data_IF_883290269155
#
_entry.id   IF_883290269155
#
_cell.length_a   1.000
_cell.length_b   1.000
_cell.length_c   1.000
_cell.angle_alpha   90.00
_cell.angle_beta   90.00
_cell.angle_gamma   90.00
#
_symmetry.space_group_name_H-M   'P 1'
#
loop_
_entity.id
_entity.type
_entity.pdbx_description
1 polymer ?
#
# COMPACT_ATOMS: atom_id res chain seq x y z
N UNK A 1 4.98 -19.38 6.10
CA UNK A 1 4.86 -19.83 7.31
C UNK A 1 3.72 -19.43 7.65
N UNK A 2 2.76 -20.35 9.02
CA UNK A 2 1.53 -19.97 9.65
C UNK A 2 1.70 -18.95 10.65
N UNK A 3 0.90 -17.85 10.20
CA UNK A 3 1.05 -16.49 11.19
C UNK A 3 0.00 -17.48 12.54
N UNK A 4 0.44 -17.40 13.63
CA UNK A 4 -0.09 -17.62 14.99
C UNK A 4 -1.79 -17.22 15.23
N UNK A 5 -2.16 -17.67 16.20
CA UNK A 5 -3.42 -17.89 15.93
C UNK A 5 -4.06 -15.71 16.85
N UNK A 6 -5.01 -15.50 16.39
CA UNK A 6 -5.44 -13.92 16.53
C UNK A 6 -5.22 -13.15 18.02
N UNK A 7 -5.41 -14.02 19.06
CA UNK A 7 -4.98 -13.36 20.14
C UNK A 7 -3.65 -13.39 20.58
N UNK A 8 -2.63 -14.27 19.72
CA UNK A 8 -1.22 -14.60 19.84
C UNK A 8 -0.44 -13.49 18.69
N UNK A 9 -1.58 -13.00 17.94
CA UNK A 9 -1.35 -11.79 17.33
C UNK A 9 -1.25 -10.52 17.67
N UNK A 10 -3.07 -10.79 18.16
CA UNK A 10 -2.80 -9.46 19.39
C UNK A 10 -1.40 -9.34 20.72
N UNK A 11 -1.15 -10.42 21.06
CA UNK A 11 -0.05 -9.88 21.76
C UNK A 11 1.49 -9.79 21.03
N UNK A 12 1.51 -10.25 19.86
CA UNK A 12 2.78 -10.29 18.92
C UNK A 12 2.67 -8.24 18.57
N UNK A 13 1.33 -7.95 18.16
CA UNK A 13 0.97 -6.76 17.53
C UNK A 13 1.83 -5.14 18.47
N UNK A 14 1.81 -5.43 19.98
CA UNK A 14 1.99 -4.45 20.52
C UNK A 14 0.97 -3.46 20.78
N UNK A 15 1.35 -2.59 22.02
CA UNK A 15 0.22 -1.66 22.44
C UNK A 15 -0.17 -1.19 20.80
N UNK A 16 -1.68 -0.15 20.72
CA UNK A 16 -2.01 0.51 20.05
C UNK A 16 -1.42 1.48 20.12
N UNK A 17 -0.91 2.26 21.28
CA UNK A 17 -0.19 3.59 21.17
C UNK A 17 1.12 3.54 20.89
N UNK A 18 1.80 3.75 19.77
CA UNK A 18 3.14 3.65 19.55
C UNK A 18 4.22 4.37 19.73
N UNK A 19 5.18 4.16 20.62
CA UNK A 19 6.29 5.21 21.22
C UNK A 19 7.15 5.64 20.13
N UNK A 20 7.29 6.92 19.56
CA UNK A 20 7.85 7.80 18.74
C UNK A 20 8.94 8.20 19.24
N UNK A 21 10.46 8.21 18.92
CA UNK A 21 11.59 8.73 19.14
C UNK A 21 11.28 9.80 18.71
N UNK A 22 11.33 11.61 18.65
CA UNK A 22 11.41 12.12 17.71
C UNK A 22 12.58 13.25 18.10
N UNK A 23 13.36 13.31 16.77
CA UNK A 23 14.83 14.47 16.51
C UNK A 23 14.34 15.75 16.33
N UNK A 24 12.90 15.55 15.40
CA UNK A 24 12.51 17.02 15.34
C UNK A 24 11.27 16.98 15.05
N UNK A 25 10.24 18.16 15.44
CA UNK A 25 8.99 18.44 15.80
C UNK A 25 7.97 18.23 14.16
N UNK A 26 7.33 17.61 14.25
CA UNK A 26 5.66 17.22 14.15
C UNK A 26 4.95 18.53 13.74
N UNK A 27 4.88 19.06 12.29
CA UNK A 27 4.35 19.90 11.99
C UNK A 27 2.70 19.44 11.30
N UNK A 28 1.87 19.49 12.55
CA UNK A 28 0.45 18.86 12.47
C UNK A 28 -0.54 19.99 11.95
N UNK A 29 -0.25 21.27 11.38
CA UNK A 29 -0.95 22.00 10.92
C UNK A 29 -1.20 21.76 9.12
N UNK A 30 -0.48 20.90 8.91
CA UNK A 30 -0.10 20.43 7.41
C UNK A 30 -1.12 19.77 7.30
N UNK A 31 -1.41 18.40 7.95
CA UNK A 31 -2.69 17.10 7.94
C UNK A 31 -3.88 18.23 7.35
N UNK A 32 -4.70 19.18 7.17
CA UNK A 32 -5.37 19.56 7.31
C UNK A 32 -5.95 20.43 5.91
N UNK A 33 -5.40 19.95 5.02
CA UNK A 33 -5.70 20.37 3.31
C UNK A 33 -5.68 19.34 2.50
N UNK A 34 -6.77 18.50 2.46
CA UNK A 34 -7.33 17.79 1.26
C UNK A 34 -8.47 18.40 0.82
N UNK A 35 -9.13 18.51 -0.17
CA UNK A 35 -10.52 18.71 -0.53
C UNK A 35 -11.42 17.24 -0.35
N UNK A 36 -10.65 16.53 -0.23
CA UNK A 36 -11.82 15.19 0.17
C UNK A 36 -12.57 15.31 1.56
N UNK A 37 -14.03 15.36 1.10
CA UNK A 37 -14.58 15.79 2.91
C UNK A 37 -14.73 14.53 3.61
N UNK A 38 -13.91 12.92 2.58
CA UNK A 38 -14.31 11.76 3.57
C UNK A 38 -13.02 11.23 3.65
N UNK A 39 -11.70 12.06 3.58
CA UNK A 39 -10.61 11.83 4.35
C UNK A 39 -10.28 11.54 5.31
N UNK A 40 -11.18 11.76 6.40
CA UNK A 40 -11.20 11.08 7.61
C UNK A 40 -12.75 10.52 7.97
N UNK A 41 -13.09 9.19 7.58
CA UNK A 41 -13.57 8.70 7.89
C UNK A 41 -13.42 8.20 9.40
N UNK A 42 -13.57 8.96 9.92
CA UNK A 42 -13.35 8.56 11.59
C UNK A 42 -12.28 8.22 12.44
N UNK A 43 -11.14 8.97 11.75
CA UNK A 43 -10.01 8.89 12.80
C UNK A 43 -9.69 9.76 12.94
N UNK A 44 -8.75 10.15 14.00
CA UNK A 44 -7.56 11.17 14.86
C UNK A 44 -6.44 10.53 14.08
N UNK A 45 -5.91 11.13 13.43
CA UNK A 45 -3.84 11.30 14.17
C UNK A 45 -3.34 12.14 14.71
N UNK A 46 -3.39 11.62 16.19
CA UNK A 46 -2.66 12.90 16.79
C UNK A 46 -1.21 12.33 17.42
N UNK A 47 -0.77 13.15 17.79
CA UNK A 47 0.68 13.01 18.07
C UNK A 47 0.94 13.40 19.69
N UNK A 48 0.73 12.79 20.60
CA UNK A 48 0.58 13.00 22.23
C UNK A 48 2.09 12.81 22.72
N UNK A 49 2.52 13.69 23.31
CA UNK A 49 3.89 14.00 24.40
C UNK A 49 3.64 13.12 25.48
N UNK A 50 4.73 12.35 25.52
CA UNK A 50 5.14 10.95 27.17
C UNK A 50 5.00 12.12 28.34
N UNK A 51 4.31 12.33 28.59
CA UNK A 51 4.81 13.16 29.90
C UNK A 51 5.85 12.25 30.88
N UNK A 52 6.53 11.01 30.95
CA UNK A 52 7.12 10.62 31.72
C UNK A 52 8.80 10.73 30.82
N UNK A 53 8.78 11.14 29.80
CA UNK A 53 10.35 11.68 28.71
C UNK A 53 10.31 12.39 28.04
N UNK A 54 11.35 12.98 28.06
CA UNK A 54 11.66 14.63 27.33
C UNK A 54 11.00 14.17 26.20
N UNK A 55 11.38 13.24 25.15
CA UNK A 55 11.54 13.32 23.69
C UNK A 55 10.65 11.97 22.75
N UNK A 56 9.82 11.58 23.48
CA UNK A 56 8.81 10.47 22.93
C UNK A 56 7.65 11.30 22.36
N UNK A 57 7.40 10.94 21.41
CA UNK A 57 6.03 11.46 21.50
C UNK A 57 4.92 10.24 20.86
N UNK A 58 3.79 9.80 20.91
CA UNK A 58 2.68 9.10 20.61
C UNK A 58 2.24 9.12 19.30
N UNK A 59 1.78 8.23 18.37
CA UNK A 59 0.90 8.22 17.25
C UNK A 59 -0.45 7.36 17.82
N UNK A 60 -1.52 8.35 18.15
CA UNK A 60 -2.48 7.71 18.28
C UNK A 60 -3.11 7.87 16.61
N UNK A 61 -3.63 6.71 16.28
CA UNK A 61 -4.98 6.39 15.52
C UNK A 61 -5.97 5.58 15.99
N UNK A 62 -6.50 6.25 15.45
CA UNK A 62 -8.03 5.58 16.86
C UNK A 62 -8.49 4.43 15.56
N UNK A 63 -8.74 3.60 16.51
CA UNK A 63 -9.43 2.33 15.68
C UNK A 63 -11.41 2.73 15.22
N UNK A 64 -11.47 2.69 13.85
CA UNK A 64 -12.82 2.52 13.51
C UNK A 64 -13.67 2.41 14.68
N UNK A 65 -14.40 2.95 15.47
CA UNK A 65 -15.34 2.58 16.15
C UNK A 65 -17.05 1.36 15.90
N UNK A 66 -16.73 1.08 14.24
CA UNK A 66 -17.57 0.44 13.74
C UNK A 66 -17.57 -0.89 13.20
N UNK A 67 -17.42 -1.55 14.21
CA UNK A 67 -17.50 -3.31 14.05
C UNK A 67 -18.29 -3.69 13.34
N UNK A 68 -19.93 -3.35 12.77
CA UNK A 68 -21.04 -3.61 12.13
C UNK A 68 -20.36 -3.36 11.00
N UNK A 69 -20.29 -2.18 10.59
CA UNK A 69 -19.72 -1.58 9.39
C UNK A 69 -18.60 -2.34 8.77
N UNK A 70 -17.46 -2.56 9.42
CA UNK A 70 -16.66 -4.05 8.77
C UNK A 70 -17.41 -5.24 8.54
N UNK A 71 -18.11 -5.78 9.31
CA UNK A 71 -19.20 -6.94 8.46
C UNK A 71 -20.06 -6.66 7.72
N UNK A 72 -20.89 -5.67 7.56
CA UNK A 72 -20.93 -5.25 6.38
C UNK A 72 -20.86 -5.46 5.14
N UNK A 73 -19.22 -4.35 5.07
CA UNK A 73 -18.86 -4.63 3.73
C UNK A 73 -18.10 -5.74 3.29
N UNK A 74 -17.97 -6.39 4.52
CA UNK A 74 -16.98 -7.74 4.24
C UNK A 74 -18.00 -8.93 3.92
N UNK A 75 -19.52 -8.89 4.02
CA UNK A 75 -20.35 -9.67 3.71
C UNK A 75 -20.67 -9.37 1.92
N UNK A 76 -20.40 -7.81 1.55
CA UNK A 76 -19.91 -7.70 0.17
C UNK A 76 -19.34 -8.19 -0.81
N UNK A 77 -18.19 -7.43 -0.16
CA UNK A 77 -16.76 -7.63 -0.66
C UNK A 77 -15.72 -8.99 -0.55
N UNK A 78 -16.39 -9.52 0.44
CA UNK A 78 -15.67 -10.79 0.82
C UNK A 78 -14.28 -10.28 1.79
N UNK A 79 -13.51 -11.51 2.57
CA UNK A 79 -12.06 -10.99 2.60
C UNK A 79 -11.24 -10.33 2.32
N UNK A 80 -10.47 -9.60 2.60
CA UNK A 80 -9.03 -9.14 1.93
C UNK A 80 -7.95 -10.53 2.14
N UNK A 81 -7.55 -10.04 0.69
CA UNK A 81 -5.99 -10.95 0.65
C UNK A 81 -4.99 -9.97 0.44
N UNK A 82 -4.39 -10.45 1.38
CA UNK A 82 -3.31 -9.59 2.03
C UNK A 82 -1.86 -10.92 0.90
N UNK A 83 -1.14 -10.38 -0.22
CA UNK A 83 0.26 -10.77 -0.49
C UNK A 83 1.23 -9.89 -0.61
N UNK A 84 2.65 -10.68 0.64
CA UNK A 84 3.32 -10.00 0.21
C UNK A 84 4.67 -10.96 -0.77
N UNK A 85 5.42 -10.40 -1.58
CA UNK A 85 6.31 -10.90 -2.15
C UNK A 85 7.93 -10.68 -1.94
N UNK A 86 8.41 -11.47 -1.16
CA UNK A 86 9.74 -11.38 -0.34
C UNK A 86 10.76 -12.02 -0.64
N UNK A 87 12.07 -11.49 -0.81
CA UNK A 87 13.58 -11.93 -0.59
C UNK A 87 13.94 -12.20 0.71
N UNK A 88 13.44 -11.67 1.48
CA UNK A 88 13.22 -11.54 2.83
C UNK A 88 11.91 -11.87 3.61
N UNK A 89 11.23 -13.34 3.88
CA UNK A 89 10.24 -13.97 4.40
C UNK A 89 9.92 -13.42 5.84
N UNK A 90 10.93 -13.44 6.77
CA UNK A 90 10.53 -13.06 7.84
C UNK A 90 10.64 -11.56 8.17
N UNK A 91 10.96 -10.60 7.79
CA UNK A 91 10.18 -9.49 7.66
C UNK A 91 8.42 -9.11 6.95
N UNK A 92 8.89 -9.90 5.87
CA UNK A 92 7.21 -9.52 5.17
C UNK A 92 6.61 -10.49 6.56
N UNK A 93 6.65 -11.71 7.16
CA UNK A 93 5.85 -12.04 7.53
C UNK A 93 5.62 -11.36 9.23
N UNK A 94 6.67 -10.73 10.01
CA UNK A 94 6.45 -10.04 11.43
C UNK A 94 6.11 -8.88 11.00
N UNK A 95 5.41 -7.81 9.60
CA UNK A 95 4.98 -6.92 9.32
C UNK A 95 3.79 -7.25 9.07
N UNK A 96 3.58 -8.04 8.44
CA UNK A 96 2.02 -9.04 8.31
C UNK A 96 1.43 -9.31 9.48
N UNK A 97 1.99 -9.65 10.17
CA UNK A 97 1.41 -10.67 11.94
C UNK A 97 1.36 -9.05 12.19
N UNK A 98 2.12 -8.10 12.47
CA UNK A 98 1.42 -6.97 12.94
C UNK A 98 0.31 -6.45 12.56
N UNK A 99 0.06 -5.96 11.27
CA UNK A 99 -0.97 -5.88 10.88
C UNK A 99 -2.17 -6.03 11.10
N UNK A 100 -2.04 -7.58 11.36
CA UNK A 100 -3.31 -8.80 11.45
C UNK A 100 -3.58 -8.65 12.56
N UNK A 101 -2.83 -7.47 13.97
CA UNK A 101 -3.10 -7.64 15.18
C UNK A 101 -4.39 -6.18 15.16
N UNK A 102 -4.70 -5.29 14.17
CA UNK A 102 -5.28 -4.39 14.29
C UNK A 102 -6.84 -4.55 13.93
N UNK A 103 -6.88 -5.61 12.64
CA UNK A 103 -8.06 -6.89 12.54
C UNK A 103 -9.15 -7.07 13.63
N UNK A 104 -10.79 -6.52 13.48
CA UNK A 104 -11.65 -7.00 13.85
C UNK A 104 -11.76 -8.46 13.55
N UNK A 105 -11.23 -9.12 14.73
CA UNK A 105 -11.50 -10.62 14.96
C UNK A 105 -13.08 -11.65 14.50
N UNK A 106 -14.21 -10.12 14.45
CA UNK A 106 -15.68 -10.30 13.88
C UNK A 106 -15.49 -11.41 12.65
N UNK A 107 -14.87 -11.61 11.94
CA UNK A 107 -15.03 -12.01 10.47
C UNK A 107 -14.88 -13.69 10.73
N UNK A 108 -15.71 -14.39 10.58
CA UNK A 108 -15.67 -15.52 10.27
C UNK A 108 -14.86 -16.29 9.36
N UNK A 109 -13.57 -16.90 9.75
CA UNK A 109 -12.35 -17.37 8.93
C UNK A 109 -11.02 -16.47 9.22
N UNK A 110 -11.57 -14.76 9.35
CA UNK A 110 -10.76 -13.71 9.20
C UNK A 110 -10.30 -13.12 7.31
N UNK A 111 -9.23 -12.42 7.67
CA UNK A 111 -8.23 -12.10 6.46
C UNK A 111 -7.11 -12.89 5.83
N UNK A 112 -6.94 -13.17 4.57
CA UNK A 112 -6.21 -14.11 4.11
C UNK A 112 -4.85 -13.65 4.06
N UNK A 113 -3.48 -13.92 4.93
CA UNK A 113 -2.29 -13.29 4.53
C UNK A 113 -0.98 -14.03 4.16
N UNK A 114 -0.66 -14.34 3.06
CA UNK A 114 0.32 -15.12 2.33
C UNK A 114 1.68 -14.06 2.33
N UNK A 115 2.73 -14.63 2.53
CA UNK A 115 4.08 -14.79 2.47
C UNK A 115 4.65 -15.82 1.64
N UNK A 116 5.48 -14.75 0.41
CA UNK A 116 5.87 -15.79 -1.18
C UNK A 116 7.48 -15.68 -0.95
N UNK A 117 8.03 -16.62 -0.62
CA UNK A 117 9.08 -16.65 -0.91
C UNK A 117 10.20 -16.54 -2.74
N UNK A 118 10.52 -15.43 -2.48
CA UNK A 118 11.04 -15.80 -3.85
C UNK A 118 12.21 -15.76 -3.99
N UNK A 119 13.47 -16.65 -3.28
CA UNK A 119 14.27 -17.30 -3.57
C UNK A 119 13.90 -18.58 -3.10
N UNK A 120 12.70 -18.85 -2.86
CA UNK A 120 12.72 -20.99 -2.67
C UNK A 120 11.06 -21.21 -3.44
N UNK A 121 10.68 -20.43 -4.16
CA UNK A 121 8.98 -20.55 -5.16
C UNK A 121 9.95 -20.33 -5.95
N UNK A 122 8.35 -21.08 -7.03
CA UNK A 122 8.71 -20.56 -8.66
C UNK A 122 8.06 -19.40 -8.67
N UNK A 123 7.60 -18.72 -7.80
CA UNK A 123 6.94 -17.36 -7.89
C UNK A 123 8.42 -16.23 -7.88
N UNK A 124 8.95 -16.09 -8.27
CA UNK A 124 9.84 -15.53 -8.07
C UNK A 124 9.92 -13.64 -8.15
N UNK A 125 8.61 -13.13 -8.22
CA UNK A 125 7.76 -12.29 -8.76
C UNK A 125 6.39 -11.36 -7.93
N UNK A 126 6.60 -10.10 -8.29
CA UNK A 126 5.21 -9.84 -8.23
C UNK A 126 3.92 -9.74 -9.18
N UNK A 127 4.33 -9.91 -10.24
CA UNK A 127 3.67 -10.62 -11.63
C UNK A 127 2.92 -12.27 -11.30
N UNK A 128 4.12 -12.90 -11.15
CA UNK A 128 3.74 -14.49 -11.10
C UNK A 128 2.73 -14.29 -9.63
N UNK A 129 3.27 -13.93 -8.52
CA UNK A 129 2.28 -14.14 -7.22
C UNK A 129 0.83 -13.73 -7.74
N UNK A 130 0.73 -12.41 -8.14
CA UNK A 130 -0.41 -11.58 -8.79
C UNK A 130 -1.18 -12.58 -9.91
N UNK A 131 -0.93 -13.29 -10.62
CA UNK A 131 -1.48 -14.33 -11.59
C UNK A 131 -1.99 -15.33 -11.09
N UNK A 132 -1.17 -15.92 -9.96
CA UNK A 132 -1.96 -17.07 -8.94
C UNK A 132 -2.64 -16.94 -7.94
N UNK A 133 -2.69 -15.22 -7.55
CA UNK A 133 -3.85 -14.35 -6.61
C UNK A 133 -4.94 -14.63 -7.11
N UNK A 134 -5.38 -14.18 -8.44
CA UNK A 134 -6.29 -14.23 -9.45
C UNK A 134 -6.55 -15.67 -9.99
N UNK A 135 -5.97 -16.94 -10.11
CA UNK A 135 -6.45 -17.48 -10.49
C UNK A 135 -6.57 -18.51 -9.26
N UNK A 136 -6.85 -18.18 -8.03
CA UNK A 136 -6.79 -18.60 -6.85
C UNK A 136 -5.77 -19.96 -6.21
N UNK A 137 -4.72 -20.10 -6.90
CA UNK A 137 -3.54 -20.77 -6.54
C UNK A 137 -2.63 -20.54 -6.04
N UNK A 138 -2.74 -19.10 -5.71
CA UNK A 138 -1.33 -18.82 -4.27
C UNK A 138 -2.47 -19.70 -3.09
N UNK A 139 -1.42 -20.73 -2.93
CA UNK A 139 -1.87 -21.17 -1.22
C UNK A 139 -1.86 -20.23 -0.04
N UNK A 140 -2.89 -20.50 0.88
CA UNK A 140 -3.00 -19.51 1.79
C UNK A 140 -3.32 -20.22 3.27
N UNK A 141 -2.57 -19.80 4.24
CA UNK A 141 -2.50 -20.42 5.51
C UNK A 141 -3.91 -19.83 6.60
N UNK A 142 -4.89 -19.43 5.77
CA UNK A 142 -6.41 -19.20 6.63
C UNK A 142 -6.99 -20.46 6.55
N UNK A 143 -7.04 -20.69 7.65
CA UNK A 143 -7.41 -22.66 8.25
C UNK A 143 -8.95 -21.72 7.94
N UNK A 144 -10.37 -23.00 7.47
CA UNK A 144 -11.13 -22.77 7.10
C UNK A 144 -11.72 -21.51 5.80
N UNK A 145 -10.95 -21.44 4.94
CA UNK A 145 -10.96 -20.46 3.94
C UNK A 145 -10.94 -21.17 2.66
N UNK A 146 -10.52 -22.41 2.66
CA UNK A 146 -10.46 -23.21 1.45
C UNK A 146 -11.45 -23.37 0.88
N UNK A 147 -13.24 -23.78 1.39
CA UNK A 147 -14.10 -24.18 1.09
C UNK A 147 -15.05 -22.70 0.69
N UNK A 148 -14.23 -21.41 0.75
CA UNK A 148 -15.17 -20.36 -0.25
C UNK A 148 -14.57 -20.00 -1.43
N UNK A 149 -15.92 -20.28 -2.42
CA UNK A 149 -15.50 -19.95 -3.87
C UNK A 149 -15.08 -18.51 -4.29
N UNK A 150 -13.64 -17.98 -4.59
CA UNK A 150 -13.03 -17.09 -4.66
C UNK A 150 -14.77 -16.16 -5.67
N UNK A 151 -14.10 -15.30 -5.73
CA UNK A 151 -15.27 -13.92 -6.56
C UNK A 151 -14.98 -12.67 -7.33
N UNK A 152 -14.81 -12.83 -8.93
CA UNK A 152 -14.33 -11.55 -9.13
C UNK A 152 -13.84 -10.20 -8.62
N UNK A 153 -15.09 -10.05 -7.78
CA UNK A 153 -15.24 -8.76 -6.26
C UNK A 153 -14.32 -9.09 -5.63
N UNK A 154 -13.65 -10.12 -5.08
CA UNK A 154 -13.05 -10.45 -4.12
C UNK A 154 -11.83 -9.26 -3.92
N UNK A 155 -11.26 -9.11 -2.58
CA UNK A 155 -10.11 -7.64 -2.85
C UNK A 155 -9.05 -8.53 -2.65
N UNK A 156 -7.68 -7.92 -3.29
CA UNK A 156 -6.57 -8.61 -3.06
C UNK A 156 -5.54 -7.26 -2.94
N UNK A 157 -4.89 -7.33 -2.03
CA UNK A 157 -4.01 -6.47 -1.11
C UNK A 157 -2.35 -6.76 -1.53
N UNK A 158 -1.47 -5.67 -2.49
CA UNK A 158 -0.10 -6.61 -2.40
C UNK A 158 0.77 -5.51 -1.55
N UNK A 159 1.37 -5.98 -1.03
CA UNK A 159 2.31 -5.50 -0.09
C UNK A 159 3.61 -5.58 0.06
N UNK A 160 4.77 -4.73 0.04
CA UNK A 160 6.17 -4.90 0.05
C UNK A 160 6.24 -5.43 1.15
N UNK A 161 7.37 -6.01 1.71
CA UNK A 161 7.96 -6.84 2.92
C UNK A 161 8.20 -5.92 4.35
N UNK A 162 8.17 -4.37 4.05
CA UNK A 162 8.86 -3.67 5.36
C UNK A 162 7.27 -2.83 4.85
N UNK A 163 6.19 -2.71 4.29
CA UNK A 163 5.07 -2.37 4.75
C UNK A 163 3.94 -2.60 6.11
N UNK A 164 4.07 -1.67 6.93
CA UNK A 164 3.36 -1.96 7.89
C UNK A 164 2.07 -1.41 8.15
N UNK A 165 0.52 -2.16 7.85
CA UNK A 165 -0.59 -1.34 7.88
C UNK A 165 -0.74 -0.98 9.72
N UNK A 166 -1.63 0.52 9.75
CA UNK A 166 -2.16 0.76 11.07
C UNK A 166 -3.34 0.73 11.04
N UNK A 167 -4.18 1.09 12.14
CA UNK A 167 -5.45 0.29 12.76
C UNK A 167 -6.23 0.97 11.58
N UNK A 168 -6.37 1.63 10.54
CA UNK A 168 -7.56 2.12 10.29
C UNK A 168 -7.83 1.26 8.66
N UNK A 169 -6.51 0.30 8.10
CA UNK A 169 -6.27 0.39 7.12
C UNK A 169 -7.73 -0.60 6.57
N UNK A 170 -8.24 -1.62 7.22
CA UNK A 170 -9.38 -2.82 7.20
C UNK A 170 -10.75 -2.26 6.60
N UNK A 171 -11.13 -1.04 7.56
CA UNK A 171 -12.40 -0.14 7.06
C UNK A 171 -12.32 0.36 5.81
N UNK A 172 -10.78 1.45 6.14
CA UNK A 172 -10.91 2.21 4.98
C UNK A 172 -10.74 1.59 3.59
N UNK A 173 -9.90 0.47 3.15
CA UNK A 173 -9.81 -0.39 2.09
C UNK A 173 -11.25 -0.34 1.64
N UNK A 174 -11.96 -1.31 2.61
CA UNK A 174 -13.59 -1.52 2.55
C UNK A 174 -14.41 0.11 1.65
N UNK A 175 -14.22 0.63 2.37
CA UNK A 175 -14.88 1.81 2.26
C UNK A 175 -14.48 2.65 0.95
N UNK A 176 -13.48 2.55 0.56
CA UNK A 176 -12.76 3.14 -0.66
C UNK A 176 -13.31 2.31 -1.85
N UNK A 177 -13.25 0.96 -1.70
CA UNK A 177 -13.61 -0.36 -2.63
C UNK A 177 -15.36 0.02 -3.01
N UNK A 178 -15.90 0.18 -1.55
CA UNK A 178 -17.55 0.67 -1.58
C UNK A 178 -17.55 1.61 -2.53
N UNK A 179 -17.05 2.81 -2.24
CA UNK A 179 -17.53 4.08 -2.98
C UNK A 179 -17.00 4.57 -4.36
N UNK A 180 -15.69 3.72 -4.56
CA UNK A 180 -15.83 3.50 -6.30
C UNK A 180 -16.21 2.86 -6.80
N UNK A 181 -17.12 1.53 -6.25
CA UNK A 181 -18.12 1.12 -6.95
C UNK A 181 -19.68 1.31 -6.88
N UNK A 182 -19.93 2.29 -5.92
CA UNK A 182 -21.29 2.82 -5.58
C UNK A 182 -21.43 4.16 -6.38
N UNK A 183 -20.22 4.69 -6.67
CA UNK A 183 -20.56 5.54 -7.29
C UNK A 183 -20.78 5.62 -9.23
N UNK A 184 -21.38 5.96 -9.45
CA UNK A 184 -22.40 6.43 -10.84
C UNK A 184 -21.23 6.70 -12.24
N UNK A 185 -19.85 7.31 -11.63
CA UNK A 185 -18.99 8.07 -12.38
C UNK A 185 -17.40 6.79 -12.08
N UNK A 186 -17.67 6.42 -11.39
CA UNK A 186 -16.34 5.87 -10.88
C UNK A 186 -16.03 4.00 -10.88
N UNK A 187 -17.76 3.65 -11.04
CA UNK A 187 -17.83 1.95 -10.65
C UNK A 187 -16.96 1.49 -12.10
N UNK A 188 -16.52 2.51 -13.02
CA UNK A 188 -16.22 1.44 -14.60
C UNK A 188 -15.11 2.61 -14.90
N UNK A 189 -13.85 3.08 -13.86
CA UNK A 189 -13.28 3.99 -14.32
C UNK A 189 -11.66 3.90 -13.66
N UNK A 190 -12.17 2.79 -12.85
CA UNK A 190 -10.72 2.44 -11.81
C UNK A 190 -10.04 0.71 -12.00
N UNK A 191 -9.05 0.79 -11.81
CA UNK A 191 -8.83 -0.87 -11.95
C UNK A 191 -7.58 -1.47 -10.29
N UNK A 192 -7.26 -0.21 -9.61
CA UNK A 192 -6.77 -0.38 -8.39
C UNK A 192 -6.73 0.60 -7.66
N UNK A 193 -6.17 0.69 -6.36
CA UNK A 193 -6.09 1.63 -5.20
C UNK A 193 -4.47 1.55 -4.53
N UNK A 194 -4.28 2.45 -4.82
CA UNK A 194 -2.66 2.49 -4.25
C UNK A 194 -2.59 4.11 -3.20
N UNK A 195 -1.73 3.18 -2.00
CA UNK A 195 -1.22 4.43 -0.69
C UNK A 195 -0.59 5.36 -1.20
N UNK A 196 0.00 5.80 -2.47
CA UNK A 196 1.05 6.35 -2.42
C UNK A 196 1.20 7.14 -3.99
N UNK A 197 1.78 8.48 -4.35
CA UNK A 197 2.26 8.34 -5.83
C UNK A 197 2.56 9.89 -5.47
N UNK A 198 4.14 10.08 -6.59
CA UNK A 198 4.37 11.31 -6.44
C UNK A 198 4.81 12.02 -8.18
N UNK A 199 4.22 13.29 -8.10
CA UNK A 199 4.65 13.80 -9.54
C UNK A 199 5.88 14.59 -9.81
N UNK A 200 7.15 14.03 -10.34
CA UNK A 200 8.20 14.91 -10.14
C UNK A 200 8.31 16.13 -10.96
N UNK A 201 9.61 17.02 -10.45
CA UNK A 201 9.29 18.33 -10.31
C UNK A 201 9.07 19.13 -12.57
N UNK A 202 8.18 19.09 -13.05
CA UNK A 202 7.91 20.16 -14.27
C UNK A 202 8.41 21.31 -14.05
N UNK A 203 9.25 21.28 -15.00
CA UNK A 203 9.71 22.94 -15.32
C UNK A 203 8.32 23.86 -14.61
N UNK A 204 8.87 24.66 -13.74
CA UNK A 204 7.91 25.92 -13.08
C UNK A 204 6.67 24.99 -12.33
N UNK A 205 6.43 23.78 -12.13
CA UNK A 205 5.42 23.23 -10.97
C UNK A 205 6.26 22.60 -9.69
N UNK A 206 5.42 23.27 -8.75
CA UNK A 206 5.81 22.13 -7.55
C UNK A 206 5.66 21.23 -7.65
N UNK A 207 6.33 20.07 -6.87
CA UNK A 207 6.18 18.92 -6.59
C UNK A 207 4.69 18.66 -6.17
N UNK A 208 4.64 17.46 -6.09
CA UNK A 208 2.88 17.04 -5.25
C UNK A 208 2.80 15.41 -5.20
N UNK A 209 1.93 15.05 -4.04
CA UNK A 209 1.73 13.80 -3.58
C UNK A 209 0.79 13.53 -3.53
N UNK A 210 0.23 12.44 -3.67
CA UNK A 210 -1.30 11.94 -3.32
C UNK A 210 -0.45 10.62 -2.40
N UNK A 211 -1.64 10.77 -1.25
CA UNK A 211 -1.83 9.61 -0.23
C UNK A 211 -0.96 10.42 1.03
N UNK A 212 -1.23 9.29 2.05
CA UNK A 212 -0.82 9.43 3.47
C UNK A 212 -0.37 8.17 3.95
N UNK A 213 1.08 8.46 4.13
CA UNK A 213 2.23 7.36 4.31
C UNK A 213 3.54 8.23 4.91
N UNK A 214 3.48 7.18 6.30
CA UNK A 214 4.60 7.01 7.29
C UNK A 214 5.60 7.12 6.19
N UNK A 215 6.84 7.79 6.04
CA UNK A 215 7.84 7.29 5.40
C UNK A 215 8.98 6.72 6.49
N UNK A 216 9.22 6.10 6.68
CA UNK A 216 10.76 5.72 8.10
C UNK A 216 10.53 6.35 9.67
N UNK A 217 9.38 5.61 9.86
CA UNK A 217 8.68 5.72 11.47
C UNK A 217 8.49 6.76 12.04
N UNK A 218 7.55 7.00 10.96
CA UNK A 218 6.33 8.25 10.93
C UNK A 218 6.49 9.98 10.64
N UNK A 219 7.78 10.01 9.84
CA UNK A 219 7.49 11.17 9.10
C UNK A 219 6.27 10.92 8.18
N UNK A 220 5.39 12.22 7.80
CA UNK A 220 4.08 12.32 6.41
C UNK A 220 5.36 13.44 5.44
N UNK A 221 5.12 12.81 4.07
CA UNK A 221 5.01 12.92 2.60
C UNK A 221 4.38 14.19 2.82
N UNK A 222 5.09 15.72 2.98
CA UNK A 222 4.42 16.72 2.97
C UNK A 222 4.23 18.06 1.85
N UNK A 223 3.90 16.98 0.54
CA UNK A 223 3.49 17.75 -0.48
C UNK A 223 2.23 17.81 -1.31
N UNK A 224 0.59 17.64 -0.74
CA UNK A 224 -0.67 18.01 -0.48
C UNK A 224 -1.25 18.37 -2.29
N UNK A 225 -1.04 17.22 -3.27
CA UNK A 225 -2.29 17.46 -4.52
C UNK A 225 -3.32 18.16 -4.06
N UNK A 226 -3.53 18.72 -4.83
CA UNK A 226 -5.18 19.47 -4.92
C UNK A 226 -6.02 18.71 -5.68
N UNK A 227 -5.67 18.52 -7.18
CA UNK A 227 -6.50 17.74 -7.73
C UNK A 227 -7.23 16.63 -6.79
N UNK A 228 -8.38 16.38 -7.80
CA UNK A 228 -9.51 15.02 -7.17
C UNK A 228 -8.43 13.86 -7.62
N UNK A 229 -8.77 12.15 -6.89
CA UNK A 229 -8.43 11.17 -7.43
C UNK A 229 -8.17 10.45 -9.16
N UNK A 230 -9.50 11.11 -9.61
CA UNK A 230 -9.92 11.25 -11.04
C UNK A 230 -9.22 12.22 -11.91
N UNK A 231 -8.53 13.04 -10.95
CA UNK A 231 -8.22 14.25 -12.24
C UNK A 231 -5.93 13.62 -12.13
N UNK A 232 -5.56 13.00 -11.05
CA UNK A 232 -4.56 13.00 -10.43
C UNK A 232 -3.54 12.09 -11.80
N UNK A 233 -4.48 11.30 -12.02
CA UNK A 233 -3.71 9.48 -13.02
C UNK A 233 -2.32 9.27 -12.60
N UNK A 234 -1.87 9.40 -11.73
CA UNK A 234 -1.01 9.56 -11.23
C UNK A 234 -0.27 7.72 -11.64
N UNK A 235 0.67 7.37 -11.35
CA UNK A 235 1.97 6.26 -11.16
C UNK A 235 1.93 5.99 -9.61
N UNK A 236 1.32 5.06 -9.32
CA UNK A 236 1.53 4.76 -7.88
C UNK A 236 2.89 3.96 -7.24
N UNK A 237 3.42 4.09 -6.29
CA UNK A 237 4.25 3.43 -5.43
C UNK A 237 3.97 2.00 -5.55
N UNK A 238 4.90 1.18 -5.62
CA UNK A 238 4.85 0.02 -5.30
C UNK A 238 3.85 -1.05 -3.75
N UNK A 239 4.29 -0.08 -3.07
CA UNK A 239 4.47 0.14 -1.57
C UNK A 239 2.89 -0.93 -1.28
N UNK A 240 2.20 -0.76 -1.59
CA UNK A 240 1.13 -1.12 -1.91
C UNK A 240 0.10 -0.68 -3.00
N UNK A 241 -0.51 -1.78 -3.61
CA UNK A 241 -1.65 -1.46 -4.40
C UNK A 241 -2.85 -2.97 -3.98
N UNK A 242 -4.17 -2.16 -4.09
CA UNK A 242 -5.06 -3.06 -3.59
C UNK A 242 -5.90 -3.10 -5.20
N UNK A 243 -6.58 -3.94 -5.41
CA UNK A 243 -7.24 -4.42 -6.86
C UNK A 243 -8.05 -5.42 -6.24
N UNK A 244 -9.22 -5.76 -7.25
CA UNK A 244 -9.91 -6.62 -7.12
C UNK A 244 -9.59 -8.05 -7.94
N UNK A 245 -9.94 -9.04 -7.63
CA UNK A 245 -9.42 -10.15 -8.77
C UNK A 245 -9.57 -10.39 -9.73
N UNK A 246 -11.23 -9.53 -10.14
CA UNK A 246 -11.52 -8.88 -11.59
C UNK A 246 -10.65 -8.28 -12.13
N UNK A 247 -10.28 -7.17 -11.59
CA UNK A 247 -9.95 -6.02 -12.39
C UNK A 247 -8.95 -6.19 -14.05
N UNK A 248 -9.08 -4.93 -14.79
CA UNK A 248 -8.52 -5.13 -15.64
C UNK A 248 -7.13 -4.76 -15.31
N UNK A 249 -6.47 -4.28 -14.20
CA UNK A 249 -5.60 -4.22 -14.27
C UNK A 249 -4.25 -5.33 -14.13
N UNK A 250 -3.01 -5.52 -14.38
CA UNK A 250 -2.38 -6.92 -14.85
C UNK A 250 -0.89 -5.95 -14.55
N UNK A 251 0.00 -7.18 -14.36
CA UNK A 251 1.14 -6.91 -14.23
C UNK A 251 1.93 -8.05 -15.40
N UNK A 252 3.28 -7.20 -16.12
CA UNK A 252 3.61 -8.17 -17.38
C UNK A 252 4.46 -9.46 -16.19
N UNK A 253 4.08 -10.46 -16.81
CA UNK A 253 4.44 -12.00 -16.29
C UNK A 253 6.09 -11.94 -16.47
N UNK A 254 7.13 -10.84 -17.44
CA UNK A 254 7.94 -10.95 -18.09
C UNK A 254 8.98 -10.01 -17.49
N UNK A 255 8.30 -9.14 -15.98
CA UNK A 255 8.90 -8.26 -15.02
C UNK A 255 9.54 -9.28 -14.42
N UNK A 256 10.67 -9.41 -14.49
CA UNK A 256 11.65 -9.83 -13.08
C UNK A 256 11.79 -8.96 -12.13
N UNK A 257 12.40 -7.60 -11.85
CA UNK A 257 13.00 -6.95 -10.90
C UNK A 257 11.34 -6.53 -10.25
N UNK A 258 11.88 -5.95 -8.87
CA UNK A 258 10.93 -5.80 -7.49
C UNK A 258 11.13 -4.31 -7.53
N UNK A 259 10.88 -3.90 -8.79
CA UNK A 259 10.42 -2.35 -8.99
C UNK A 259 9.85 -1.64 -10.11
N UNK A 260 9.30 -0.70 -10.12
CA UNK A 260 8.53 -0.19 -11.45
C UNK A 260 7.51 -0.79 -11.71
N UNK A 261 6.93 -2.16 -11.47
CA UNK A 261 5.14 -2.69 -10.85
C UNK A 261 4.38 -2.07 -10.95
N UNK A 262 4.36 -0.88 -10.26
CA UNK A 262 3.08 -0.09 -9.86
C UNK A 262 2.72 0.89 -10.93
N UNK A 263 4.30 1.20 -11.80
CA UNK A 263 3.80 1.75 -13.01
C UNK A 263 3.49 0.74 -14.15
N UNK A 264 4.20 -0.56 -14.28
CA UNK A 264 3.09 -1.37 -15.12
C UNK A 264 1.85 -1.85 -15.14
N UNK A 265 1.47 -1.42 -14.02
CA UNK A 265 0.04 -1.58 -13.30
C UNK A 265 -0.88 -0.56 -13.58
N UNK A 266 -0.35 0.56 -13.05
CA UNK A 266 -1.10 2.02 -13.80
C UNK A 266 -1.68 2.01 -15.43
N UNK A 267 -0.53 1.57 -15.90
CA UNK A 267 -0.18 1.77 -17.37
C UNK A 267 -0.99 0.56 -18.02
N UNK A 268 -1.24 -0.60 -17.42
CA UNK A 268 -2.16 -1.68 -18.08
C UNK A 268 -3.70 -1.10 -17.45
N UNK A 269 -3.76 -0.21 -16.67
CA UNK A 269 -5.45 0.25 -16.44
C UNK A 269 -5.38 0.93 -17.39
N UNK A 270 -4.56 2.22 -17.44
CA UNK A 270 -4.58 3.51 -18.61
C UNK A 270 -4.87 2.91 -20.25
N UNK A 271 -4.50 1.51 -20.62
CA UNK A 271 -4.38 1.09 -21.68
C UNK A 271 -5.74 0.39 -21.62
N UNK A 272 -6.33 0.18 -20.81
CA UNK A 272 -7.91 -0.18 -20.78
C UNK A 272 -9.24 0.67 -20.24
N UNK A 273 -8.42 2.31 -20.62
CA UNK A 273 -9.18 3.04 -20.42
C UNK A 273 -10.04 3.76 -18.72
N UNK A 274 -8.99 2.78 -17.79
CA UNK A 274 -8.77 3.33 -16.67
C UNK A 274 -8.03 3.82 -15.68
N UNK A 275 -7.95 3.94 -14.47
CA UNK A 275 -6.68 4.37 -13.77
C UNK A 275 -6.74 4.01 -12.05
N UNK A 276 -5.28 4.32 -11.71
CA UNK A 276 -5.27 3.58 -10.32
C UNK A 276 -5.55 5.04 -9.49
N UNK A 277 -6.73 4.75 -8.23
CA UNK A 277 -7.13 5.48 -7.40
C UNK A 277 -6.07 5.82 -6.07
N UNK A 278 -5.06 6.84 -6.79
CA UNK A 278 -4.58 7.33 -5.25
C UNK A 278 -5.43 7.61 -3.58
N UNK A 279 -5.23 6.98 -3.02
CA UNK A 279 -5.79 7.29 -1.91
C UNK A 279 -5.43 8.01 -0.34
N UNK A 280 -6.07 8.84 -0.06
CA UNK A 280 -4.72 9.38 1.52
C UNK A 280 -6.01 9.01 2.92
N UNK A 281 -7.30 7.75 2.60
CA UNK A 281 -8.29 7.74 3.27
C UNK A 281 -7.64 6.07 4.23
N UNK A 282 -6.61 6.05 4.67
CA UNK A 282 -5.63 4.98 5.19
C UNK A 282 -4.30 5.31 5.26
N UNK A 283 -3.55 5.04 6.66
CA UNK A 283 -2.52 5.04 6.44
C UNK A 283 -1.53 4.06 6.93
N UNK A 284 -0.23 4.04 6.61
CA UNK A 284 0.56 2.56 6.19
C UNK A 284 1.91 3.75 6.77
N UNK A 285 2.64 2.58 7.10
CA UNK A 285 4.53 3.20 7.57
C UNK A 285 5.02 1.53 6.20
N UNK A 286 6.02 2.87 5.29
CA UNK A 286 6.50 2.30 4.64
C UNK A 286 8.03 2.63 4.99
N UNK A 287 8.64 1.36 5.28
CA UNK A 287 10.10 0.92 5.39
C UNK A 287 10.36 0.90 7.30
N UNK A 288 11.43 0.11 7.19
CA UNK A 288 11.18 -1.09 8.40
C UNK A 288 10.79 -0.38 9.89
N UNK A 289 10.24 -1.30 10.13
CA UNK A 289 9.63 -1.57 11.86
C UNK A 289 11.29 -2.27 11.93
N UNK A 290 12.47 -1.59 12.50
CA UNK A 290 13.44 -2.17 13.21
C UNK A 290 14.05 -3.74 13.28
N UNK A 291 15.36 -3.67 12.57
CA UNK A 291 15.93 -5.14 13.34
C UNK A 291 16.29 -4.72 14.70
N UNK A 292 15.24 -6.02 15.56
CA UNK A 292 15.70 -6.04 17.17
C UNK A 292 14.99 -5.49 18.38
N UNK A 293 13.68 -4.75 17.47
CA UNK A 293 12.58 -4.82 18.86
C UNK A 293 12.80 -2.86 19.22
N UNK A 294 13.54 -2.09 18.65
CA UNK A 294 13.89 -0.68 19.39
C UNK A 294 12.66 0.08 18.89
N UNK A 295 12.35 1.18 19.38
CA UNK A 295 11.27 2.21 19.09
C UNK A 295 11.45 2.21 17.72
N UNK A 296 10.15 3.00 16.91
CA UNK A 296 10.51 3.26 15.50
C UNK A 296 11.39 4.63 15.90
N UNK A 297 11.69 5.12 14.71
CA UNK A 297 12.59 6.68 14.65
C UNK A 297 12.25 7.03 13.48
N UNK A 298 11.75 8.83 13.89
CA UNK A 298 11.10 9.57 13.46
C UNK A 298 12.08 10.28 11.73
N UNK A 299 13.41 9.91 12.17
CA UNK A 299 13.97 10.44 10.95
C UNK A 299 15.42 9.73 10.71
N UNK A 300 15.11 8.38 9.77
CA UNK A 300 15.92 7.62 9.41
C UNK A 300 17.14 7.82 8.33
N UNK A 301 18.54 7.50 8.56
CA UNK A 301 19.50 7.68 7.81
C UNK A 301 19.04 7.47 5.98
N UNK A 302 18.55 8.96 5.57
CA UNK A 302 18.01 8.48 4.30
C UNK A 302 19.47 8.48 3.56
N UNK A 303 20.90 8.93 3.72
CA UNK A 303 21.93 8.53 2.88
C UNK A 303 22.39 7.14 2.91
N UNK A 304 21.93 6.57 3.73
CA UNK A 304 22.20 4.73 3.96
C UNK A 304 21.14 4.38 3.64
N UNK A 305 19.55 4.63 3.21
CA UNK A 305 18.69 3.82 2.65
C UNK A 305 19.14 4.21 1.12
N UNK A 306 19.20 5.21 0.67
CA UNK A 306 19.21 5.38 -1.09
C UNK A 306 20.87 5.01 -1.18
N UNK A 307 21.85 4.56 -0.42
CA UNK A 307 22.57 3.55 -1.12
C UNK A 307 22.28 2.26 -0.76
N UNK A 308 21.44 1.76 -0.26
CA UNK A 308 20.86 0.40 -0.48
C UNK A 308 19.90 -0.42 -1.50
N UNK A 309 19.67 1.14 -2.34
CA UNK A 309 18.68 0.68 -2.94
C UNK A 309 19.88 0.02 -4.53
N UNK A 310 19.43 -0.47 -5.38
CA UNK A 310 19.70 -1.48 -5.87
C UNK A 310 18.98 -0.38 -7.42
N UNK A 311 19.81 0.72 -7.93
CA UNK A 311 19.95 1.96 -8.31
C UNK A 311 19.60 1.41 -10.71
N UNK A 312 20.29 0.20 -10.22
CA UNK A 312 20.66 -0.49 -11.95
C UNK A 312 19.51 -1.37 -12.10
N UNK A 313 19.11 -2.25 -10.94
CA UNK A 313 17.57 -3.02 -11.02
C UNK A 313 16.50 -1.71 -11.47
N UNK A 314 16.42 -0.84 -10.67
CA UNK A 314 15.86 0.66 -10.95
C UNK A 314 15.86 0.76 -12.32
N UNK A 315 16.91 1.32 -13.10
CA UNK A 315 16.72 1.79 -14.23
C UNK A 315 16.64 1.03 -15.39
N UNK A 316 16.97 -0.69 -14.94
CA UNK A 316 16.36 -1.34 -15.96
C UNK A 316 15.05 -1.67 -16.01
N UNK A 317 14.33 -2.19 -14.44
CA UNK A 317 13.08 -2.09 -14.81
C UNK A 317 11.98 -0.88 -15.06
N UNK A 318 12.83 0.22 -15.14
CA UNK A 318 11.95 1.90 -15.48
C UNK A 318 12.03 1.49 -17.50
N UNK A 319 13.17 1.15 -17.57
CA UNK A 319 13.60 0.66 -19.35
C UNK A 319 12.57 -0.36 -20.01
N UNK A 320 12.49 -1.42 -19.35
CA UNK A 320 11.33 -1.70 -19.47
C UNK A 320 10.18 -1.78 -19.62
N UNK A 321 9.45 -0.92 -18.49
CA UNK A 321 8.09 -0.58 -18.22
C UNK A 321 7.89 0.35 -19.60
N UNK A 322 9.49 0.94 -20.42
CA UNK A 322 9.42 2.30 -21.18
C UNK A 322 8.49 1.66 -22.62
N UNK A 323 9.84 0.74 -22.66
CA UNK A 323 9.95 0.01 -24.03
C UNK A 323 8.05 -0.76 -24.23
N UNK A 324 8.33 -1.24 -22.84
CA UNK A 324 6.26 -1.96 -23.15
C UNK A 324 5.39 -0.96 -23.58
N UNK A 325 5.42 0.11 -23.18
CA UNK A 325 4.37 1.09 -22.93
C UNK A 325 4.30 2.23 -24.02
N UNK A 326 5.77 2.74 -24.57
CA UNK A 326 5.77 3.84 -25.33
C UNK A 326 4.91 3.90 -26.52
N UNK A 327 4.62 2.68 -26.87
CA UNK A 327 3.93 2.55 -28.54
C UNK A 327 1.93 2.62 -28.38
N UNK A 328 1.92 2.50 -26.88
CA UNK A 328 0.44 2.33 -26.35
C UNK A 328 -0.27 3.63 -25.70
N UNK A 329 0.86 4.09 -25.37
CA UNK A 329 0.37 5.43 -24.18
C UNK A 329 1.60 6.60 -24.33
N UNK A 330 0.90 7.63 -24.22
CA UNK A 330 2.04 9.00 -24.08
C UNK A 330 2.82 8.95 -23.09
N UNK A 331 3.78 8.34 -23.20
CA UNK A 331 4.55 8.34 -21.97
C UNK A 331 5.40 9.67 -21.68
N UNK A 332 5.32 10.47 -22.43
CA UNK A 332 6.10 11.93 -22.42
C UNK A 332 5.20 12.68 -21.19
N UNK A 333 4.63 12.82 -20.91
CA UNK A 333 3.63 13.84 -19.68
C UNK A 333 3.37 13.24 -18.60
N UNK A 334 4.27 11.88 -18.37
CA UNK A 334 4.09 11.03 -17.44
C UNK A 334 5.06 11.14 -16.24
N UNK A 335 5.38 11.97 -15.32
CA UNK A 335 6.47 12.13 -14.38
C UNK A 335 6.09 11.50 -13.28
N UNK A 336 6.70 11.07 -12.39
CA UNK A 336 6.64 9.95 -10.98
C UNK A 336 8.62 9.76 -10.58
N UNK A 337 8.55 9.83 -9.24
CA UNK A 337 9.30 9.23 -8.14
C UNK A 337 8.98 8.04 -7.97
N UNK A 338 8.32 7.23 -8.28
CA UNK A 338 7.93 5.83 -7.79
C UNK A 338 8.98 4.87 -9.48
N UNK A 339 8.78 5.25 -10.59
CA UNK A 339 9.48 4.92 -11.29
C UNK A 339 10.04 5.51 -12.59
N UNK A 340 11.46 5.49 -12.22
CA UNK A 340 12.58 6.59 -13.60
C UNK A 340 12.08 5.60 -14.77
N UNK A 341 11.29 6.07 -15.51
CA UNK A 341 10.70 5.80 -16.92
C UNK A 341 12.21 6.52 -18.38
N UNK A 342 12.41 5.36 -18.91
CA UNK A 342 14.19 5.64 -19.78
C UNK A 342 13.11 6.77 -20.74
N UNK A 343 13.18 8.13 -20.84
CA UNK A 343 12.40 9.17 -21.31
C UNK A 343 13.35 9.48 -23.19
N UNK A 344 14.33 8.55 -22.79
CA UNK A 344 15.21 8.95 -23.61
C UNK A 344 14.91 7.68 -25.39
N UNK A 345 14.21 7.14 -25.35
CA UNK A 345 13.83 6.34 -26.09
C UNK A 345 12.19 6.49 -26.79
N UNK A 346 12.12 7.38 -26.09
CA UNK A 346 10.32 7.29 -26.79
C UNK A 346 11.02 7.93 -28.21
N UNK A 347 9.44 7.83 -28.96
CA UNK A 347 9.23 8.15 -30.28
C UNK A 347 8.96 9.55 -30.53
#
# INVERSE_FOLDING_TARGET
MDLPSPSRVKELGGPLHLPAKVDSPFDAATVRASPDPERWSGYSLSIERDSSTTNAEVLVIERPKDAGRVIELAGLWGPLHFVSVSTNVVMASSNLLRSAAYVDPVLPGGHRWTVVDAKRSHLTGIPAAYNAARKSTLAGNASGYWNVATRPNDIVVFLHDDVHLLPNFELSIYEQVHRLNGSDVDAHSWCGIAMAAVREHEMGKQPAARGEWLEFGMTPLSEPMQESAQEARLVPDEAMIVTLRGSSGQFDSKMSEFHCYGADFAFSCLAADKFVHVTDTFVASHKAWHAGGALVQYDPDFTVWRQAVDQVAIARAGKFVTEKWMHTLDLRSVDTTACELDKSILP
#
